data_IF_660391339548
#
_entry.id   IF_660391339548
#
_cell.length_a   1.000
_cell.length_b   1.000
_cell.length_c   1.000
_cell.angle_alpha   90.00
_cell.angle_beta   90.00
_cell.angle_gamma   90.00
#
_symmetry.space_group_name_H-M   'P 1'
#
loop_
_entity.id
_entity.type
_entity.pdbx_description
1 polymer ?
#
# COMPACT_ATOMS: atom_id res chain seq x y z
N UNK A 1 -1.37 -26.09 -2.71
CA UNK A 1 -2.41 -24.58 -2.95
C UNK A 1 -1.35 -23.61 -2.30
N UNK A 2 -0.25 -23.06 -2.47
CA UNK A 2 0.89 -22.24 -2.09
C UNK A 2 1.49 -21.31 -2.54
N UNK A 3 0.46 -21.09 -3.97
CA UNK A 3 1.23 -20.39 -5.41
C UNK A 3 1.22 -19.16 -5.22
N UNK A 4 0.17 -18.63 -3.88
CA UNK A 4 0.06 -16.89 -3.97
C UNK A 4 0.75 -16.73 -2.49
N UNK A 5 1.76 -17.41 -2.14
CA UNK A 5 2.94 -17.12 -0.67
C UNK A 5 3.96 -16.35 -1.16
N UNK A 6 4.49 -17.31 -2.07
CA UNK A 6 5.95 -16.41 -2.57
C UNK A 6 5.84 -14.93 -3.05
N UNK A 7 4.60 -14.76 -4.15
CA UNK A 7 4.47 -13.88 -4.37
C UNK A 7 3.82 -12.65 -3.31
N UNK A 8 3.10 -13.01 -2.45
CA UNK A 8 3.13 -12.33 -1.05
C UNK A 8 4.42 -11.87 -0.10
N UNK A 9 5.67 -12.82 0.13
CA UNK A 9 6.62 -13.17 0.57
C UNK A 9 7.17 -11.56 -0.13
N UNK A 10 7.24 -11.54 -1.43
CA UNK A 10 8.18 -10.36 -2.69
C UNK A 10 7.59 -9.37 -2.36
N UNK A 11 6.12 -9.38 -2.46
CA UNK A 11 5.51 -8.09 -1.69
C UNK A 11 5.49 -7.41 -0.48
N UNK A 12 5.89 -8.08 0.52
CA UNK A 12 6.27 -7.76 1.76
C UNK A 12 7.70 -7.08 2.30
N UNK A 13 8.57 -7.59 1.43
CA UNK A 13 10.14 -7.35 1.39
C UNK A 13 9.76 -6.11 0.25
N UNK A 14 9.11 -5.83 -0.65
CA UNK A 14 9.05 -4.95 -1.85
C UNK A 14 8.54 -3.31 -0.78
N UNK A 15 7.48 -3.53 0.13
CA UNK A 15 7.01 -2.55 0.43
C UNK A 15 8.03 -2.30 1.86
N UNK A 16 8.78 -3.06 1.96
CA UNK A 16 9.82 -2.61 2.88
C UNK A 16 10.85 -2.01 2.51
N UNK A 17 11.43 -2.50 1.24
CA UNK A 17 12.40 -1.43 0.50
C UNK A 17 11.64 -0.52 0.27
N UNK A 18 10.50 0.07 -0.23
CA UNK A 18 9.59 1.26 -0.38
C UNK A 18 9.61 1.94 0.31
N UNK A 19 9.65 1.37 2.20
CA UNK A 19 9.41 2.57 2.90
C UNK A 19 10.81 3.22 3.32
N UNK A 20 12.12 2.40 3.35
CA UNK A 20 13.36 3.09 3.28
C UNK A 20 13.84 4.08 2.50
N UNK A 21 13.54 3.67 1.23
CA UNK A 21 13.42 4.68 -0.24
C UNK A 21 13.01 5.79 -0.01
N UNK A 22 11.33 5.92 0.42
CA UNK A 22 11.21 6.95 0.60
C UNK A 22 11.47 7.43 1.55
N UNK A 23 11.83 7.17 2.44
CA UNK A 23 12.69 8.26 3.84
C UNK A 23 13.88 8.26 3.20
N UNK A 24 15.36 7.69 2.56
CA UNK A 24 16.18 8.49 1.51
C UNK A 24 15.72 9.76 0.77
N UNK A 25 14.85 9.61 0.37
CA UNK A 25 13.90 10.42 -1.13
C UNK A 25 13.66 11.43 -0.19
N UNK A 26 13.30 11.15 0.61
CA UNK A 26 12.50 13.10 1.34
C UNK A 26 13.95 13.35 2.06
N UNK A 27 14.74 12.66 2.16
CA UNK A 27 15.63 13.70 2.97
C UNK A 27 16.87 14.36 2.21
N UNK A 28 16.64 13.90 0.44
CA UNK A 28 17.45 14.69 -0.50
C UNK A 28 16.36 15.60 -1.42
N UNK A 29 15.16 15.10 -1.64
CA UNK A 29 14.33 16.30 -2.08
C UNK A 29 12.80 16.40 -1.25
N UNK A 30 11.90 17.67 -1.78
CA UNK A 30 10.82 17.20 -0.88
C UNK A 30 10.12 16.83 -0.99
N UNK A 31 8.39 16.64 -0.61
CA UNK A 31 7.65 15.15 -0.75
C UNK A 31 7.13 15.27 -1.71
N UNK A 32 6.64 16.51 -2.39
CA UNK A 32 5.88 16.51 -3.87
C UNK A 32 6.82 15.69 -4.91
N UNK A 33 8.23 16.18 -5.08
CA UNK A 33 9.19 15.62 -5.93
C UNK A 33 9.51 14.35 -5.34
N UNK A 34 9.55 14.17 -4.23
CA UNK A 34 9.52 12.51 -3.88
C UNK A 34 8.03 11.38 -4.73
N UNK A 35 7.16 12.27 -4.62
CA UNK A 35 6.04 11.92 -5.33
C UNK A 35 6.16 11.59 -6.34
N UNK A 36 6.55 12.40 -7.41
CA UNK A 36 6.54 12.72 -8.67
C UNK A 36 7.57 11.32 -9.55
N UNK A 37 9.04 11.61 -8.52
CA UNK A 37 9.84 10.04 -9.07
C UNK A 37 9.55 8.64 -8.67
N UNK A 38 8.41 8.62 -7.88
CA UNK A 38 7.87 7.67 -7.44
C UNK A 38 7.12 7.15 -8.29
N UNK A 39 6.21 7.55 -8.51
CA UNK A 39 5.49 7.48 -9.83
C UNK A 39 5.77 7.29 -11.23
N UNK A 40 6.90 8.04 -11.70
CA UNK A 40 7.89 7.21 -12.60
C UNK A 40 8.43 6.27 -12.50
N UNK A 41 9.06 5.51 -10.98
CA UNK A 41 9.09 4.30 -11.12
C UNK A 41 8.29 3.16 -10.95
N UNK A 42 6.82 3.81 -10.60
CA UNK A 42 5.92 2.73 -10.59
C UNK A 42 5.23 2.79 -12.05
N UNK A 43 5.10 3.50 -12.81
CA UNK A 43 5.07 3.50 -13.98
C UNK A 43 5.79 3.18 -15.11
N UNK A 44 6.76 2.96 -14.91
CA UNK A 44 8.24 1.69 -15.63
C UNK A 44 7.72 0.61 -15.10
N UNK A 45 7.43 0.06 -14.06
CA UNK A 45 7.25 -1.65 -13.59
C UNK A 45 5.56 -1.64 -14.61
N UNK A 46 4.92 -0.76 -14.34
CA UNK A 46 3.55 -1.25 -15.44
C UNK A 46 3.83 -1.53 -16.94
N UNK A 47 4.65 -0.14 -17.07
CA UNK A 47 5.12 -0.48 -19.06
C UNK A 47 5.66 -2.22 -19.11
N UNK A 48 6.43 -2.08 -18.19
CA UNK A 48 7.53 -3.93 -18.28
C UNK A 48 6.48 -4.58 -18.13
N UNK A 49 4.91 -4.85 -17.26
CA UNK A 49 4.45 -5.31 -17.01
C UNK A 49 3.61 -5.54 -18.28
N UNK A 50 3.05 -4.44 -18.88
CA UNK A 50 2.44 -4.53 -20.12
C UNK A 50 3.43 -5.09 -21.68
N UNK A 51 4.45 -5.56 -21.24
CA UNK A 51 5.62 -5.81 -21.88
C UNK A 51 6.12 -7.69 -21.54
N UNK A 52 5.60 -7.87 -20.75
CA UNK A 52 5.93 -9.57 -20.24
C UNK A 52 4.62 -10.57 -21.94
N UNK A 53 5.73 -11.56 -21.78
CA UNK A 53 5.00 -12.28 -22.71
C UNK A 53 4.14 -13.40 -22.26
N UNK A 54 2.62 -13.01 -23.38
CA UNK A 54 1.18 -13.58 -22.72
C UNK A 54 0.31 -12.88 -21.79
N UNK A 55 0.67 -11.82 -21.41
CA UNK A 55 -0.03 -10.31 -21.46
C UNK A 55 -0.78 -10.40 -22.23
N UNK A 56 -1.83 -9.83 -21.79
CA UNK A 56 -3.06 -9.09 -22.43
C UNK A 56 -4.36 -7.96 -21.67
N UNK A 57 -4.17 -7.17 -22.07
CA UNK A 57 -4.84 -5.99 -21.06
C UNK A 57 -6.17 -6.73 -21.30
N UNK A 58 -7.07 -6.45 -19.98
CA UNK A 58 -8.41 -7.03 -19.88
C UNK A 58 -9.09 -5.15 -20.48
N UNK A 59 -10.34 -6.30 -20.74
CA UNK A 59 -11.05 -4.89 -21.81
C UNK A 59 -12.81 -4.71 -20.92
N UNK A 60 -12.82 -5.06 -19.77
CA UNK A 60 -13.58 -5.15 -19.14
C UNK A 60 -13.56 -3.59 -18.31
N UNK A 61 -14.59 -2.90 -18.64
CA UNK A 61 -15.09 -1.32 -18.07
C UNK A 61 -14.83 -1.21 -16.72
N UNK A 62 -15.18 -1.71 -15.82
CA UNK A 62 -15.43 -2.36 -14.55
C UNK A 62 -14.06 -2.25 -13.75
N UNK A 63 -13.61 -3.42 -14.43
CA UNK A 63 -12.26 -3.98 -13.86
C UNK A 63 -11.65 -2.54 -14.12
N UNK A 64 -11.34 -2.34 -15.59
CA UNK A 64 -10.63 -0.73 -15.47
C UNK A 64 -10.89 0.04 -14.75
N UNK A 65 -12.37 0.54 -14.28
CA UNK A 65 -12.02 1.80 -13.60
C UNK A 65 -12.07 1.54 -12.37
N UNK A 66 -12.06 0.04 -11.52
CA UNK A 66 -11.72 0.10 -10.30
C UNK A 66 -10.49 -0.25 -10.05
N UNK A 67 -9.10 -0.29 -11.20
CA UNK A 67 -7.82 -0.49 -11.44
C UNK A 67 -7.63 1.13 -11.35
N UNK A 68 -8.21 1.81 -12.43
CA UNK A 68 -7.93 3.53 -11.74
C UNK A 68 -8.01 3.70 -10.94
N UNK A 69 -9.24 4.08 -9.86
CA UNK A 69 -9.41 4.19 -8.58
C UNK A 69 -8.29 3.46 -8.29
N UNK A 70 -8.02 2.33 -7.45
CA UNK A 70 -6.92 1.64 -6.76
C UNK A 70 -5.22 2.31 -7.14
N UNK A 71 -5.07 3.03 -8.62
CA UNK A 71 -4.27 3.54 -8.46
C UNK A 71 -4.03 5.47 -8.49
N UNK A 72 -5.46 5.73 -8.04
CA UNK A 72 -5.59 7.38 -7.40
C UNK A 72 -5.45 7.44 -6.21
N UNK A 73 -6.41 6.04 -5.59
CA UNK A 73 -6.53 5.93 -4.00
C UNK A 73 -4.56 5.72 -3.24
N UNK A 74 -3.84 4.92 -3.82
CA UNK A 74 -2.54 4.57 -3.84
C UNK A 74 -2.20 5.78 -3.85
N UNK A 75 -1.73 6.91 -5.12
CA UNK A 75 -0.79 8.15 -5.51
C UNK A 75 -1.60 8.73 -4.39
N UNK A 76 -3.02 9.32 -3.49
CA UNK A 76 -3.09 10.15 -2.44
C UNK A 76 -2.40 9.83 -1.52
N UNK A 77 -2.70 8.37 -1.06
CA UNK A 77 -1.97 7.75 -0.03
C UNK A 77 -0.18 8.23 0.32
N UNK A 78 0.39 7.82 -1.00
CA UNK A 78 1.94 8.09 -0.99
C UNK A 78 1.90 9.34 -0.84
N UNK A 79 1.28 10.51 -1.39
CA UNK A 79 1.33 11.73 -1.46
C UNK A 79 1.07 12.14 0.34
N UNK A 80 -0.40 12.07 1.09
CA UNK A 80 -0.12 11.87 2.24
C UNK A 80 1.21 11.23 3.62
N UNK A 81 1.32 9.88 3.12
CA UNK A 81 2.30 9.57 3.56
C UNK A 81 4.24 9.88 3.37
N UNK A 82 4.30 10.46 2.13
CA UNK A 82 5.71 11.00 2.24
C UNK A 82 5.47 12.69 2.94
N UNK A 83 4.44 13.37 2.96
CA UNK A 83 4.21 14.24 3.80
C UNK A 83 4.47 14.25 5.24
N UNK A 84 4.04 13.25 5.60
CA UNK A 84 3.90 12.88 6.97
C UNK A 84 5.12 12.10 7.55
N UNK A 85 6.17 11.25 6.94
CA UNK A 85 7.37 11.25 6.69
C UNK A 85 8.44 11.96 7.16
N UNK A 86 7.92 13.02 6.13
CA UNK A 86 9.13 14.12 6.18
C UNK A 86 8.88 14.91 7.19
N UNK A 87 7.73 15.43 8.30
CA UNK A 87 7.44 15.94 9.38
C UNK A 87 7.61 15.08 10.41
N UNK A 88 7.65 14.00 10.54
CA UNK A 88 7.49 13.23 11.10
C UNK A 88 8.33 12.01 11.61
N UNK A 89 8.49 10.84 12.63
CA UNK A 89 9.46 9.93 12.30
C UNK A 89 8.71 8.96 11.61
N UNK A 90 9.66 8.42 10.64
CA UNK A 90 9.44 7.17 9.59
C UNK A 90 8.33 6.24 10.68
N UNK A 91 9.48 5.38 11.72
CA UNK A 91 8.66 4.26 11.92
C UNK A 91 7.61 4.41 12.84
N UNK A 92 6.96 5.75 13.36
CA UNK A 92 5.58 6.14 14.07
C UNK A 92 4.67 5.95 12.09
N UNK A 93 5.23 7.04 11.44
CA UNK A 93 4.14 6.18 10.45
C UNK A 93 4.24 5.86 9.67
N UNK A 94 5.00 5.02 9.29
CA UNK A 94 5.14 3.31 8.60
C UNK A 94 4.35 2.65 9.54
N UNK A 95 4.35 2.31 10.89
CA UNK A 95 3.75 1.85 11.29
C UNK A 95 2.39 2.14 11.65
N UNK A 96 2.20 3.10 11.86
CA UNK A 96 0.69 3.96 11.65
C UNK A 96 0.08 3.56 10.30
N UNK A 97 0.54 4.23 9.28
CA UNK A 97 -0.01 3.52 7.85
C UNK A 97 -0.14 1.88 7.66
N UNK A 98 0.63 1.11 8.61
CA UNK A 98 0.80 -0.84 8.10
C UNK A 98 -0.72 -0.80 8.58
N UNK A 99 -1.44 -0.23 9.08
CA UNK A 99 -3.15 -0.63 9.42
C UNK A 99 -4.22 -0.05 8.19
N UNK A 100 -3.64 0.37 7.68
CA UNK A 100 -4.38 0.57 6.01
C UNK A 100 -5.41 -0.85 5.72
N UNK A 101 -5.01 -2.24 6.04
CA UNK A 101 -5.86 -3.57 6.18
C UNK A 101 -6.59 -2.84 6.57
N UNK A 102 -7.10 -2.48 8.44
CA UNK A 102 -8.13 -2.41 8.99
C UNK A 102 -9.16 -2.06 8.24
N UNK A 103 -8.75 -0.42 7.78
CA UNK A 103 -9.32 0.78 6.79
C UNK A 103 -10.37 -0.65 5.20
N UNK A 104 -9.37 -1.51 4.70
CA UNK A 104 -10.07 -2.51 4.09
C UNK A 104 -11.02 -3.25 4.33
N UNK A 105 -10.83 -3.70 6.14
CA UNK A 105 -11.57 -4.47 6.29
C UNK A 105 -13.24 -4.47 6.88
N UNK A 106 -12.98 -3.04 7.30
CA UNK A 106 -14.06 -2.45 7.32
C UNK A 106 -14.60 -1.74 6.06
N UNK A 107 -14.01 -1.39 5.44
CA UNK A 107 -14.73 -1.42 3.97
C UNK A 107 -15.67 -2.32 3.26
N UNK A 108 -14.67 -3.30 3.48
CA UNK A 108 -15.49 -4.99 2.92
C UNK A 108 -16.70 -5.35 3.41
N UNK A 109 -16.47 -4.79 5.20
CA UNK A 109 -17.78 -5.47 5.55
C UNK A 109 -19.36 -4.44 5.24
N UNK A 110 -18.91 -3.18 5.12
CA UNK A 110 -19.88 -2.23 4.67
C UNK A 110 -20.27 -2.36 3.23
N UNK A 111 -19.35 -2.49 2.70
CA UNK A 111 -19.48 -2.30 0.78
C UNK A 111 -20.15 -3.58 -0.03
N UNK A 112 -18.97 -4.73 0.63
CA UNK A 112 -18.84 -5.92 -0.05
C UNK A 112 -19.90 -6.72 0.87
N UNK A 113 -20.17 -6.68 2.49
CA UNK A 113 -21.16 -7.42 2.96
C UNK A 113 -20.37 -8.67 3.71
N UNK A 114 -18.76 -8.70 3.51
CA UNK A 114 -18.31 -9.81 3.74
C UNK A 114 -18.12 -9.72 5.01
N UNK A 115 -18.91 -11.03 5.88
CA UNK A 115 -18.74 -10.99 7.40
C UNK A 115 -17.72 -11.32 8.45
N UNK A 116 -17.05 -10.27 8.87
CA UNK A 116 -16.17 -10.49 10.46
C UNK A 116 -16.51 -11.68 11.18
N UNK A 117 -15.22 -12.32 11.10
CA UNK A 117 -15.20 -13.45 11.79
C UNK A 117 -14.61 -13.26 13.11
N UNK A 118 -15.09 -13.97 14.23
CA UNK A 118 -14.31 -13.53 15.79
C UNK A 118 -12.54 -13.64 15.71
N UNK A 119 -12.16 -14.38 15.06
CA UNK A 119 -11.09 -14.25 14.71
C UNK A 119 -10.09 -13.54 13.98
N UNK A 120 -10.99 -12.94 13.07
CA UNK A 120 -10.52 -11.63 11.85
C UNK A 120 -10.32 -10.61 13.16
N UNK A 121 -11.70 -9.79 14.11
CA UNK A 121 -11.63 -9.52 14.99
C UNK A 121 -11.00 -9.18 15.92
N UNK A 122 -10.49 -10.40 16.64
CA UNK A 122 -8.98 -10.32 17.24
C UNK A 122 -7.91 -9.77 17.32
N UNK A 123 -7.86 -10.46 15.67
CA UNK A 123 -6.93 -9.70 14.79
C UNK A 123 -6.69 -8.44 14.75
N UNK A 124 -7.48 -7.67 14.73
CA UNK A 124 -7.97 -6.36 14.38
C UNK A 124 -7.54 -5.62 15.70
N UNK A 125 -7.67 -6.49 16.81
CA UNK A 125 -7.49 -5.88 18.35
C UNK A 125 -6.17 -5.29 18.51
N UNK A 126 -5.35 -6.85 18.79
CA UNK A 126 -4.49 -7.06 18.49
C UNK A 126 -3.19 -6.26 17.55
N UNK A 127 -3.74 -5.84 16.40
CA UNK A 127 -2.62 -4.60 15.71
C UNK A 127 -3.07 -3.65 16.12
N UNK A 128 -4.20 -2.85 16.88
CA UNK A 128 -4.10 -2.08 17.00
C UNK A 128 -3.22 -1.66 18.19
N UNK A 129 -3.29 -2.49 19.31
CA UNK A 129 -2.43 -2.44 20.81
C UNK A 129 -1.31 -2.62 20.21
N UNK A 130 -0.35 -3.51 19.36
CA UNK A 130 0.91 -3.36 18.91
C UNK A 130 1.11 -2.15 18.36
N UNK A 131 0.43 -1.43 18.04
CA UNK A 131 0.91 -0.25 17.26
C UNK A 131 0.58 1.11 18.36
N UNK A 132 -0.47 0.99 19.06
CA UNK A 132 -0.38 1.89 20.51
C UNK A 132 1.03 1.23 20.83
N UNK A 133 1.43 0.57 21.15
CA UNK A 133 2.88 0.37 22.20
C UNK A 133 4.11 0.71 21.14
N UNK A 134 4.43 0.49 19.96
CA UNK A 134 5.01 1.44 18.73
C UNK A 134 4.98 2.90 19.14
N UNK A 135 4.30 3.15 18.68
CA UNK A 135 3.94 4.87 18.87
C UNK A 135 4.24 5.52 19.88
N UNK A 136 4.80 4.94 20.88
CA UNK A 136 5.22 5.71 22.44
C UNK A 136 6.92 5.37 22.28
#
# INVERSE_FOLDING_TARGET
MTQWLPPAILALFSFGLWGLFSKLAIAHIDSKSALIFQTAGVLLVGLITLGMLDFKPATDMKGLSFGLLTGVAYGVGCLFYLIAADKGKLITVVTLTALYPLVTIVLSYFLLREGINAKQFIGILLALAAIFLMSQ
#
